data_IF_406320090915
#
_entry.id   IF_406320090915
#
_cell.length_a   1.000
_cell.length_b   1.000
_cell.length_c   1.000
_cell.angle_alpha   90.00
_cell.angle_beta   90.00
_cell.angle_gamma   90.00
#
_symmetry.space_group_name_H-M   'P 1'
#
loop_
_entity.id
_entity.type
_entity.pdbx_description
1 polymer ?
#
# COMPACT_ATOMS: atom_id res chain seq x y z
N UNK A 1 7.00 19.66 -16.41
CA UNK A 1 5.92 18.39 -16.39
C UNK A 1 5.77 17.68 -15.40
N UNK A 2 5.31 18.09 -14.00
CA UNK A 2 5.71 16.83 -13.54
C UNK A 2 4.87 15.70 -13.46
N UNK A 3 5.40 14.60 -13.84
CA UNK A 3 5.09 13.06 -14.22
C UNK A 3 4.82 12.68 -12.47
N UNK A 4 3.54 12.38 -12.34
CA UNK A 4 2.85 11.90 -11.73
C UNK A 4 2.90 10.15 -11.40
N UNK A 5 4.35 10.06 -10.90
CA UNK A 5 4.65 8.84 -10.43
C UNK A 5 3.59 7.97 -9.83
N UNK A 6 2.97 7.00 -11.28
CA UNK A 6 1.71 6.15 -10.44
C UNK A 6 2.72 5.58 -10.02
N UNK A 7 2.48 5.64 -8.79
CA UNK A 7 2.90 4.42 -7.15
C UNK A 7 2.27 3.19 -7.92
N UNK A 8 3.43 2.37 -8.23
CA UNK A 8 3.00 0.85 -8.13
C UNK A 8 2.73 0.56 -6.32
N UNK A 9 1.92 -0.35 -6.23
CA UNK A 9 1.34 -0.97 -5.38
C UNK A 9 2.48 -1.73 -4.95
N UNK A 10 3.42 -2.34 -5.36
CA UNK A 10 4.85 -2.92 -5.07
C UNK A 10 5.51 -1.89 -4.26
N UNK A 11 5.58 -0.60 -4.49
CA UNK A 11 6.32 0.06 -3.85
C UNK A 11 5.47 0.21 -2.43
N UNK A 12 4.99 0.55 -2.35
CA UNK A 12 4.63 0.04 -0.92
C UNK A 12 4.89 -1.29 -0.34
N UNK A 13 4.68 -2.24 -0.96
CA UNK A 13 5.38 -3.43 0.25
C UNK A 13 6.59 -3.02 -0.02
N UNK A 14 7.43 -2.89 -0.41
CA UNK A 14 9.04 -2.50 -0.06
C UNK A 14 9.27 -1.58 0.74
N UNK A 15 8.26 -0.84 1.19
CA UNK A 15 8.08 0.30 2.30
C UNK A 15 8.07 -0.49 3.09
N UNK A 16 6.94 -1.56 3.15
CA UNK A 16 6.25 -2.45 4.28
C UNK A 16 6.62 -3.89 3.96
N UNK A 17 7.80 -4.35 4.11
CA UNK A 17 7.79 -5.66 3.78
C UNK A 17 7.40 -6.37 5.09
N UNK A 18 5.98 -7.43 4.78
CA UNK A 18 5.78 -8.27 5.64
C UNK A 18 4.63 -7.39 6.52
N UNK A 19 4.10 -6.32 5.90
CA UNK A 19 2.91 -6.02 6.46
C UNK A 19 1.62 -5.99 5.23
N UNK A 20 1.77 -5.94 4.45
CA UNK A 20 1.12 -6.05 3.63
C UNK A 20 1.15 -7.58 2.23
N UNK A 21 0.20 -7.97 1.50
CA UNK A 21 0.20 -8.71 0.58
C UNK A 21 -0.89 -8.12 -0.23
N UNK A 22 -0.36 -8.59 -1.91
CA UNK A 22 -0.98 -8.12 -2.74
C UNK A 22 -1.99 -9.41 -3.49
N UNK A 23 -3.92 -8.69 -3.28
CA UNK A 23 -4.66 -9.56 -3.45
C UNK A 23 -5.43 -9.02 -4.99
N UNK A 24 -5.42 -9.51 -5.82
CA UNK A 24 -6.20 -9.10 -7.14
C UNK A 24 -6.19 -7.73 -7.49
N UNK A 25 -4.80 -6.97 -7.34
CA UNK A 25 -4.27 -5.40 -7.29
C UNK A 25 -4.93 -4.47 -6.38
N UNK A 26 -5.46 -4.99 -4.79
CA UNK A 26 -5.55 -4.62 -4.17
C UNK A 26 -4.48 -5.04 -2.67
N UNK A 27 -4.16 -3.92 -1.75
CA UNK A 27 -3.18 -4.20 -0.75
C UNK A 27 -4.25 -4.50 0.19
N UNK A 28 -3.75 -5.88 0.56
CA UNK A 28 -4.38 -6.15 1.95
C UNK A 28 -3.36 -6.06 2.91
N UNK A 29 -3.51 -5.88 4.10
CA UNK A 29 -3.04 -5.55 5.26
C UNK A 29 -3.22 -7.48 5.73
N UNK A 30 -2.14 -7.86 6.12
CA UNK A 30 -1.99 -9.16 6.65
C UNK A 30 -2.18 -9.54 8.29
N UNK A 31 -1.84 -8.21 8.50
CA UNK A 31 -2.48 -8.03 10.24
C UNK A 31 -3.72 -8.09 10.37
N UNK A 32 -4.45 -6.53 9.65
CA UNK A 32 -6.08 -6.41 9.72
C UNK A 32 -6.73 -7.46 9.12
N UNK A 33 -6.26 -8.05 8.24
CA UNK A 33 -7.15 -8.89 7.42
C UNK A 33 -8.33 -8.00 6.39
N UNK A 34 -7.75 -6.10 5.96
CA UNK A 34 -8.18 -6.03 5.48
C UNK A 34 -7.63 -4.91 4.05
N UNK A 35 -8.51 -4.81 3.06
CA UNK A 35 -8.19 -4.09 2.18
C UNK A 35 -8.07 -2.25 2.35
N UNK A 36 -6.53 -2.30 1.65
CA UNK A 36 -6.30 -0.84 2.30
C UNK A 36 -5.94 0.26 0.64
N UNK A 37 -6.48 1.48 0.84
CA UNK A 37 -6.58 2.04 -0.16
C UNK A 37 -4.27 2.66 -0.73
N UNK A 38 -3.91 1.87 -0.97
CA UNK A 38 -2.23 1.77 -1.25
C UNK A 38 -2.36 3.13 -2.34
N UNK A 39 -2.75 3.87 -2.72
CA UNK A 39 -2.64 4.98 -3.80
C UNK A 39 -2.29 6.33 -2.99
N UNK A 40 -2.33 6.47 -1.86
CA UNK A 40 -2.70 7.47 -1.03
C UNK A 40 -1.58 6.91 0.65
N UNK A 41 0.11 7.50 0.23
CA UNK A 41 0.68 7.63 1.07
C UNK A 41 -0.03 7.27 2.54
N UNK A 42 -0.62 8.83 2.76
CA UNK A 42 -1.43 9.60 4.05
C UNK A 42 -2.30 7.99 4.91
N UNK A 43 -3.08 7.45 4.10
CA UNK A 43 -3.75 6.17 4.49
C UNK A 43 -3.16 5.04 4.67
N UNK A 44 -2.23 4.70 3.71
CA UNK A 44 -1.06 3.42 4.56
C UNK A 44 -0.60 3.70 5.21
N UNK A 45 0.07 4.73 5.54
CA UNK A 45 1.05 5.56 7.31
C UNK A 45 0.16 5.34 8.17
N UNK A 46 -1.06 5.71 7.66
CA UNK A 46 -2.23 5.93 9.20
C UNK A 46 -2.87 4.22 9.42
N UNK A 47 -2.49 3.80 8.55
CA UNK A 47 -3.00 2.42 8.83
C UNK A 47 -1.73 1.52 9.79
N UNK A 48 -0.70 1.88 9.39
CA UNK A 48 0.68 1.14 9.36
C UNK A 48 1.03 2.17 11.34
N UNK A 49 0.65 3.78 11.78
CA UNK A 49 0.72 3.76 12.87
C UNK A 49 -0.14 3.52 14.14
#
# INVERSE_FOLDING_TARGET
MSKKKRIAIDTRLKEHPNTFRIDDNVLVCEYCNEAIEWRSKSTVDNHCL
#
